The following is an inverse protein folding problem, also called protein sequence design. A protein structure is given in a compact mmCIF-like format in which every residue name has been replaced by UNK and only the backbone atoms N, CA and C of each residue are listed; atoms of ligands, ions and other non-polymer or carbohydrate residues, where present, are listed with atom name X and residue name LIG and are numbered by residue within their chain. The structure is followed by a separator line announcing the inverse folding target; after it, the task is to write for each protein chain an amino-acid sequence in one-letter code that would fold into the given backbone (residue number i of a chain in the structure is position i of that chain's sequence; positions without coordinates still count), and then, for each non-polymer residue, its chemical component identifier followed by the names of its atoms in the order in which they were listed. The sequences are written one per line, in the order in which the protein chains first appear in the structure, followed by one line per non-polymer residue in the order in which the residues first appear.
data_IF_830646881180
#
_entry.id   IF_830646881180
#
_cell.length_a   1.000
_cell.length_b   1.000
_cell.length_c   1.000
_cell.angle_alpha   90.00
_cell.angle_beta   90.00
_cell.angle_gamma   90.00
#
_symmetry.space_group_name_H-M   'P 1'
#
loop_
_entity.id
_entity.type
_entity.pdbx_description
1 polymer ?
#
# COMPACT_ATOMS: atom_id res chain seq x y z
N UNK A 1 -51.85 4.64 -89.78
CA UNK A 1 -50.85 3.59 -89.74
C UNK A 1 -49.45 3.49 -88.79
N UNK A 2 -49.22 2.72 -87.86
CA UNK A 2 -47.87 2.68 -87.25
C UNK A 2 -47.15 3.64 -86.72
N UNK A 3 -47.39 4.39 -85.63
CA UNK A 3 -46.69 4.66 -84.76
C UNK A 3 -46.62 3.77 -83.22
N UNK A 4 -47.12 2.70 -82.30
CA UNK A 4 -47.30 1.67 -81.26
C UNK A 4 -45.92 1.65 -80.75
N UNK A 5 -45.01 1.13 -81.86
CA UNK A 5 -44.31 0.16 -81.52
C UNK A 5 -43.02 0.95 -80.99
N UNK A 6 -42.58 2.28 -81.47
CA UNK A 6 -41.29 2.76 -81.50
C UNK A 6 -41.29 2.98 -79.71
N UNK A 7 -42.23 3.43 -79.28
CA UNK A 7 -42.65 4.00 -77.56
C UNK A 7 -42.38 3.43 -76.85
N UNK A 8 -42.81 1.96 -77.29
CA UNK A 8 -42.59 0.67 -75.82
C UNK A 8 -40.93 0.04 -76.33
N UNK A 9 -40.54 0.42 -77.32
CA UNK A 9 -39.21 0.05 -77.57
C UNK A 9 -38.06 0.72 -76.46
N UNK A 10 -38.80 2.64 -76.32
CA UNK A 10 -37.89 3.15 -75.29
C UNK A 10 -38.15 2.97 -74.25
N UNK A 11 -39.29 2.86 -73.61
CA UNK A 11 -39.89 2.26 -72.38
C UNK A 11 -39.20 1.18 -71.79
N UNK A 12 -39.05 0.25 -72.58
CA UNK A 12 -37.76 -1.10 -72.38
C UNK A 12 -36.76 -0.99 -72.62
N UNK A 13 -36.35 -0.44 -73.29
CA UNK A 13 -34.47 0.16 -73.07
C UNK A 13 -34.08 1.18 -71.41
N UNK A 14 -35.19 2.26 -71.17
CA UNK A 14 -35.14 2.85 -69.85
C UNK A 14 -35.14 2.02 -68.87
N UNK A 15 -36.11 0.66 -68.51
CA UNK A 15 -36.03 0.44 -67.56
C UNK A 15 -34.82 -0.89 -67.55
N UNK A 16 -34.32 -1.39 -68.75
CA UNK A 16 -33.30 -2.13 -69.08
C UNK A 16 -32.02 -1.20 -67.95
N UNK A 17 -31.87 0.18 -68.40
CA UNK A 17 -30.31 0.86 -68.14
C UNK A 17 -30.92 0.70 -66.67
N UNK A 18 -32.45 0.60 -65.61
CA UNK A 18 -32.55 1.10 -64.39
C UNK A 18 -32.55 -0.13 -63.84
N UNK A 19 -32.68 -1.40 -63.95
CA UNK A 19 -32.12 -2.59 -63.82
C UNK A 19 -30.75 -2.97 -63.86
N UNK A 20 -29.93 -2.03 -64.73
CA UNK A 20 -28.81 -2.37 -64.48
C UNK A 20 -27.88 -1.22 -63.25
N UNK A 21 -28.01 -0.09 -63.34
CA UNK A 21 -28.03 0.72 -62.21
C UNK A 21 -28.50 0.39 -60.45
N UNK A 22 -29.24 -0.36 -60.52
CA UNK A 22 -29.18 -1.35 -59.10
C UNK A 22 -28.99 -2.37 -59.36
N UNK A 23 -28.60 -3.30 -60.10
CA UNK A 23 -27.67 -4.31 -60.60
C UNK A 23 -25.82 -3.77 -59.70
N UNK A 24 -25.62 -2.87 -60.31
CA UNK A 24 -24.17 -1.90 -59.78
C UNK A 24 -24.09 -1.46 -58.69
N UNK A 25 -25.92 -0.66 -57.95
CA UNK A 25 -25.83 -0.18 -56.45
C UNK A 25 -25.76 -1.67 -55.61
N UNK A 26 -26.66 -2.34 -56.04
CA UNK A 26 -26.15 -3.99 -55.05
C UNK A 26 -24.86 -4.67 -55.20
N UNK A 27 -24.50 -4.61 -56.38
CA UNK A 27 -22.61 -4.96 -55.81
C UNK A 27 -21.93 -3.97 -54.92
N UNK A 28 -22.41 -2.72 -54.95
CA UNK A 28 -21.33 -1.95 -53.72
C UNK A 28 -22.06 -1.95 -52.36
N UNK A 29 -23.45 -2.12 -52.77
CA UNK A 29 -23.61 -2.59 -51.48
C UNK A 29 -22.98 -3.90 -51.08
N UNK A 30 -23.02 -5.06 -51.32
CA UNK A 30 -22.28 -6.04 -51.38
C UNK A 30 -20.79 -6.38 -50.76
N UNK A 31 -19.95 -5.05 -51.56
CA UNK A 31 -18.50 -4.59 -51.08
C UNK A 31 -18.49 -3.97 -49.55
N UNK A 32 -19.36 -2.89 -49.98
CA UNK A 32 -19.68 -2.28 -48.37
C UNK A 32 -19.81 -3.16 -46.89
N UNK A 33 -20.90 -4.34 -47.38
CA UNK A 33 -21.42 -5.22 -46.49
C UNK A 33 -20.20 -6.05 -46.14
N UNK A 34 -19.25 -6.67 -47.08
CA UNK A 34 -18.47 -7.39 -46.38
C UNK A 34 -17.21 -6.68 -45.66
N UNK A 35 -17.16 -5.40 -46.26
CA UNK A 35 -16.13 -4.79 -45.60
C UNK A 35 -16.12 -4.33 -43.78
N UNK A 36 -17.61 -3.70 -43.83
CA UNK A 36 -17.79 -4.17 -42.44
C UNK A 36 -17.89 -4.69 -41.75
N UNK A 37 -18.29 -6.52 -42.31
CA UNK A 37 -18.38 -7.75 -41.81
C UNK A 37 -17.00 -7.75 -41.46
N UNK A 38 -15.97 -7.68 -41.87
CA UNK A 38 -14.54 -7.71 -41.73
C UNK A 38 -14.12 -6.90 -40.52
N UNK A 39 -14.41 -5.60 -40.87
CA UNK A 39 -14.28 -4.64 -39.51
C UNK A 39 -14.73 -5.02 -37.87
N UNK A 40 -16.52 -5.30 -38.16
CA UNK A 40 -17.22 -6.12 -37.16
C UNK A 40 -16.79 -7.11 -36.26
N UNK A 41 -15.74 -8.04 -37.17
CA UNK A 41 -15.33 -9.74 -36.02
C UNK A 41 -13.53 -9.08 -36.04
N UNK A 42 -13.23 -8.00 -36.52
CA UNK A 42 -11.36 -7.30 -35.85
C UNK A 42 -12.38 -6.79 -34.59
N UNK A 43 -13.35 -6.14 -34.30
CA UNK A 43 -13.90 -5.04 -33.14
C UNK A 43 -13.88 -6.50 -32.60
N UNK A 44 -14.43 -7.72 -32.80
CA UNK A 44 -15.02 -8.75 -31.69
C UNK A 44 -13.78 -8.91 -31.27
N UNK A 45 -12.78 -9.16 -32.13
CA UNK A 45 -11.28 -9.92 -31.71
C UNK A 45 -10.72 -8.97 -30.79
N UNK A 46 -10.75 -7.78 -30.81
CA UNK A 46 -10.34 -6.52 -30.06
C UNK A 46 -10.91 -6.23 -28.67
N UNK A 47 -12.24 -6.22 -28.53
CA UNK A 47 -13.66 -6.25 -27.66
C UNK A 47 -12.80 -7.27 -26.16
N UNK A 48 -12.76 -9.02 -27.15
CA UNK A 48 -12.47 -10.25 -26.29
C UNK A 48 -10.88 -9.98 -25.49
N UNK A 49 -10.09 -9.93 -26.44
CA UNK A 49 -8.54 -9.10 -26.09
C UNK A 49 -8.87 -7.92 -24.33
N UNK A 50 -9.56 -7.27 -24.80
CA UNK A 50 -9.92 -5.49 -23.53
C UNK A 50 -10.75 -6.61 -22.37
N UNK A 51 -11.33 -7.25 -22.94
CA UNK A 51 -12.14 -8.03 -21.60
C UNK A 51 -11.31 -9.14 -20.82
N UNK A 52 -10.40 -9.45 -21.20
CA UNK A 52 -9.66 -10.72 -20.89
C UNK A 52 -8.13 -10.14 -19.87
N UNK A 53 -8.21 -8.79 -20.69
CA UNK A 53 -7.01 -8.09 -19.73
C UNK A 53 -7.48 -6.68 -18.28
N UNK A 54 -8.45 -6.73 -18.69
CA UNK A 54 -9.78 -5.95 -17.77
C UNK A 54 -9.83 -6.78 -16.46
N UNK A 55 -10.27 -7.97 -16.89
CA UNK A 55 -10.45 -8.91 -15.85
C UNK A 55 -9.06 -9.38 -15.09
N UNK A 56 -7.75 -9.30 -15.55
CA UNK A 56 -6.38 -9.54 -15.20
C UNK A 56 -5.94 -8.54 -14.14
N UNK A 57 -6.46 -7.08 -14.68
CA UNK A 57 -6.04 -6.10 -14.16
C UNK A 57 -6.90 -6.03 -13.52
N UNK A 58 -8.32 -6.39 -12.84
CA UNK A 58 -9.15 -6.50 -11.73
C UNK A 58 -8.92 -7.15 -11.07
N UNK A 59 -8.48 -8.22 -10.98
CA UNK A 59 -7.64 -9.30 -10.13
C UNK A 59 -6.63 -8.86 -9.29
N UNK A 60 -5.59 -8.27 -9.87
CA UNK A 60 -4.62 -7.35 -9.65
C UNK A 60 -4.61 -6.39 -8.32
N UNK A 61 -5.73 -5.61 -9.10
CA UNK A 61 -5.85 -4.74 -8.03
C UNK A 61 -6.50 -4.86 -6.75
N UNK A 62 -7.54 -6.06 -7.03
CA UNK A 62 -8.07 -7.07 -5.40
C UNK A 62 -6.86 -7.68 -4.69
N UNK A 63 -5.73 -8.46 -5.35
CA UNK A 63 -4.87 -9.03 -4.28
C UNK A 63 -4.14 -7.46 -3.95
N UNK A 64 -3.44 -6.78 -4.66
CA UNK A 64 -2.79 -5.47 -3.90
C UNK A 64 -3.51 -4.25 -2.87
N UNK A 65 -4.87 -4.63 -2.70
CA UNK A 65 -5.64 -4.14 -2.24
C UNK A 65 -5.40 -5.11 -0.53
N UNK A 66 -5.82 -6.52 -0.82
CA UNK A 66 -5.57 -7.08 0.46
C UNK A 66 -4.10 -7.28 1.14
N UNK A 67 -3.14 -7.27 0.04
CA UNK A 67 -1.67 -6.78 0.53
C UNK A 67 -1.80 -5.55 1.53
N UNK A 68 -2.01 -4.64 0.85
CA UNK A 68 -2.49 -3.32 1.61
C UNK A 68 -2.85 -3.35 2.94
N UNK A 69 -4.19 -3.91 2.79
CA UNK A 69 -4.85 -4.02 4.27
C UNK A 69 -4.28 -4.59 5.46
N UNK A 70 -2.94 -5.69 4.89
CA UNK A 70 -2.33 -6.71 5.70
C UNK A 70 -1.48 -6.12 6.64
N UNK A 71 -0.64 -4.97 5.78
CA UNK A 71 0.24 -4.38 5.85
C UNK A 71 -0.22 -2.96 6.76
N UNK A 72 -1.48 -2.37 6.72
CA UNK A 72 -1.57 -1.42 7.72
C UNK A 72 -2.01 -2.47 8.86
N UNK A 73 -2.58 -3.32 9.01
CA UNK A 73 -2.51 -3.56 10.39
C UNK A 73 -1.49 -4.16 11.26
N UNK A 74 -0.44 -4.76 10.20
CA UNK A 74 0.76 -4.94 10.74
C UNK A 74 1.81 -3.45 11.52
N UNK A 75 1.56 -2.88 10.75
CA UNK A 75 2.04 -0.53 11.20
C UNK A 75 1.39 -0.57 11.95
N UNK A 76 -0.37 -0.75 12.42
CA UNK A 76 -1.17 -0.23 13.11
C UNK A 76 -0.84 -1.00 14.75
N UNK A 77 -0.32 -2.23 14.53
CA UNK A 77 0.35 -3.09 15.72
C UNK A 77 1.93 -3.07 16.13
N UNK A 78 2.57 -2.28 14.89
CA UNK A 78 3.85 -1.89 15.83
C UNK A 78 4.07 -0.78 16.56
N UNK A 79 3.06 0.23 15.98
CA UNK A 79 2.76 1.70 16.47
C UNK A 79 2.08 1.50 17.52
N UNK A 80 1.11 0.57 17.92
CA UNK A 80 1.05 -0.30 19.85
C UNK A 80 1.88 0.13 20.34
N UNK A 81 3.20 -0.55 19.98
CA UNK A 81 4.60 -0.90 21.20
C UNK A 81 4.88 1.00 21.31
N UNK A 82 4.04 1.48 22.55
CA UNK A 82 4.84 2.24 23.61
C UNK A 82 5.96 2.21 24.17
N UNK A 83 7.17 2.60 23.58
CA UNK A 83 8.39 2.14 24.38
C UNK A 83 8.22 3.54 25.58
N UNK A 84 8.10 2.85 26.92
CA UNK A 84 8.38 3.59 28.17
C UNK A 84 9.58 3.56 28.65
N UNK A 85 10.41 4.59 28.47
CA UNK A 85 11.39 5.04 28.88
C UNK A 85 11.12 5.67 30.07
N UNK A 86 11.95 5.16 31.53
CA UNK A 86 12.01 5.22 32.54
C UNK A 86 12.99 6.30 32.85
N UNK A 87 13.01 7.19 32.96
CA UNK A 87 14.34 8.09 33.32
C UNK A 87 14.42 7.74 34.97
N UNK A 88 13.64 6.70 35.85
CA UNK A 88 13.90 6.92 37.06
C UNK A 88 14.36 5.29 37.16
N UNK A 89 15.13 5.27 38.43
CA UNK A 89 16.01 4.28 38.48
C UNK A 89 15.70 2.72 38.02
N UNK A 90 16.68 1.62 37.62
CA UNK A 90 15.69 0.76 37.28
C UNK A 90 15.44 -0.28 38.59
N UNK A 91 14.88 -1.26 38.64
CA UNK A 91 14.53 -1.73 39.75
C UNK A 91 15.64 -2.76 41.00
N UNK A 92 16.34 -2.97 40.45
CA UNK A 92 17.85 -3.38 40.29
C UNK A 92 18.32 -2.17 41.40
N UNK A 93 18.65 -0.80 40.22
CA UNK A 93 19.48 0.09 40.95
C UNK A 93 18.28 1.22 42.24
N UNK A 94 17.30 0.75 42.45
CA UNK A 94 16.29 1.57 43.21
C UNK A 94 16.41 0.60 44.61
N UNK A 95 16.79 -0.78 44.56
CA UNK A 95 16.70 -1.79 45.27
C UNK A 95 18.60 -1.43 45.83
N UNK A 96 19.54 -1.40 45.01
CA UNK A 96 21.15 -0.95 45.71
C UNK A 96 21.14 0.86 46.12
N UNK A 97 19.47 1.60 45.72
CA UNK A 97 19.49 2.68 46.76
C UNK A 97 19.23 2.79 47.71
N UNK A 98 17.85 1.84 47.69
CA UNK A 98 17.73 1.72 49.22
C UNK A 98 18.67 0.99 50.40
N UNK A 99 19.22 -0.01 50.09
CA UNK A 99 20.26 -0.05 50.70
C UNK A 99 21.35 0.65 51.00
N UNK A 100 21.56 1.18 49.95
CA UNK A 100 22.53 2.20 50.24
C UNK A 100 22.57 3.28 51.69
N UNK A 101 20.96 3.52 51.76
CA UNK A 101 20.62 4.48 52.69
C UNK A 101 21.51 4.08 53.91
N UNK A 102 21.23 2.98 54.07
CA UNK A 102 22.07 2.61 55.56
C UNK A 102 23.83 3.61 56.04
N UNK A 103 24.20 3.32 54.86
CA UNK A 103 25.48 4.37 54.70
C UNK A 103 25.32 5.42 55.80
N UNK A 104 24.19 6.23 56.17
CA UNK A 104 23.73 7.40 56.85
C UNK A 104 23.77 7.09 58.29
N UNK A 105 24.00 5.54 58.72
CA UNK A 105 24.07 5.36 59.91
C UNK A 105 25.34 5.36 60.86
N UNK A 106 26.48 5.08 59.52
CA UNK A 106 27.84 5.07 59.76
C UNK A 106 29.14 6.18 59.09
N UNK A 107 27.92 7.66 59.36
CA UNK A 107 28.21 8.54 59.17
C UNK A 107 28.69 9.44 57.95
N UNK A 108 28.07 8.35 56.72
CA UNK A 108 27.64 9.72 55.36
C UNK A 108 26.44 10.77 55.54
N UNK A 109 26.96 11.58 55.02
CA UNK A 109 26.24 12.96 55.18
C UNK A 109 25.50 12.43 54.38
N UNK A 110 25.76 12.55 52.67
CA UNK A 110 24.82 12.10 52.01
C UNK A 110 24.93 10.75 50.84
N UNK A 111 23.40 10.29 50.60
CA UNK A 111 23.69 9.37 49.39
C UNK A 111 22.04 9.99 48.53
N UNK A 112 22.90 10.10 47.31
CA UNK A 112 21.78 10.38 46.15
C UNK A 112 21.87 9.43 44.71
N UNK A 113 21.00 9.74 44.36
CA UNK A 113 21.06 9.01 43.07
C UNK A 113 21.53 9.99 41.50
N UNK A 114 22.13 9.72 40.58
CA UNK A 114 22.23 11.11 39.48
C UNK A 114 22.06 9.83 38.22
N UNK A 115 21.90 10.36 37.04
CA UNK A 115 22.30 9.49 35.95
C UNK A 115 22.34 7.65 35.74
N UNK A 116 21.40 7.18 36.57
CA UNK A 116 21.46 6.02 37.09
C UNK A 116 22.19 5.41 38.09
N UNK A 117 23.17 6.24 38.66
CA UNK A 117 24.05 5.55 39.39
C UNK A 117 23.80 6.49 40.63
N UNK A 118 24.26 5.43 41.90
CA UNK A 118 24.63 6.12 43.08
C UNK A 118 25.72 6.57 43.83
N UNK A 119 25.43 7.55 44.61
CA UNK A 119 26.46 8.13 44.99
C UNK A 119 26.32 8.47 46.29
N UNK A 120 27.10 8.24 47.04
CA UNK A 120 27.74 8.55 48.88
C UNK A 120 28.71 9.34 49.52
N UNK A 121 28.83 10.47 50.23
CA UNK A 121 29.91 11.01 50.40
C UNK A 121 29.80 11.42 51.84
N UNK A 122 30.88 11.17 52.71
CA UNK A 122 30.89 11.27 54.24
C UNK A 122 30.42 12.68 54.84
N UNK A 123 31.70 13.29 53.97
CA UNK A 123 31.17 14.95 54.90
C UNK A 123 31.32 16.20 53.49
N UNK A 124 31.41 17.21 53.36
CA UNK A 124 31.25 18.09 52.78
C UNK A 124 32.45 18.18 52.08
N UNK A 125 33.86 18.30 52.52
CA UNK A 125 35.19 17.94 51.71
C UNK A 125 35.62 16.62 51.76
N UNK A 126 34.94 15.46 51.69
CA UNK A 126 34.93 13.69 51.37
C UNK A 126 35.34 13.81 49.90
N UNK A 127 35.75 12.86 48.92
CA UNK A 127 35.50 12.41 47.80
C UNK A 127 34.10 11.94 47.94
N UNK A 128 33.68 12.02 46.43
CA UNK A 128 32.17 11.20 46.54
C UNK A 128 32.46 9.76 45.90
N UNK A 129 31.65 8.84 46.19
CA UNK A 129 32.11 6.90 46.15
C UNK A 129 30.82 6.76 45.73
N UNK A 130 31.19 6.41 44.16
CA UNK A 130 30.11 5.44 43.15
C UNK A 130 29.97 3.95 43.92
N UNK A 131 28.90 3.79 44.16
CA UNK A 131 28.25 2.79 44.65
C UNK A 131 27.80 1.73 43.49
N UNK A 132 27.90 0.59 43.09
CA UNK A 132 28.20 -0.16 41.84
C UNK A 132 27.57 -1.73 42.50
N UNK A 133 27.51 -1.95 43.71
CA UNK A 133 26.79 -3.09 44.14
C UNK A 133 26.75 -3.42 45.60
N UNK A 134 25.91 -4.06 46.06
CA UNK A 134 25.63 -4.32 47.43
C UNK A 134 26.56 -4.85 48.45
N UNK A 135 27.98 -5.34 47.54
CA UNK A 135 28.89 -5.88 48.67
C UNK A 135 29.58 -4.95 48.79
N UNK A 136 29.73 -3.67 48.29
CA UNK A 136 30.63 -2.15 47.85
C UNK A 136 29.58 -1.67 49.63
N UNK A 137 28.50 -1.58 49.30
CA UNK A 137 27.76 -0.83 50.75
C UNK A 137 28.21 -1.55 52.17
N UNK A 138 27.94 -3.05 51.70
CA UNK A 138 28.30 -3.85 53.18
C UNK A 138 29.85 -3.44 53.52
N UNK A 139 31.02 -3.54 52.79
CA UNK A 139 32.07 -3.38 53.21
C UNK A 139 32.60 -1.82 53.69
N UNK A 140 31.55 -0.93 53.33
CA UNK A 140 31.68 0.74 53.60
C UNK A 140 30.59 0.38 55.06
N UNK A 141 30.00 -0.62 55.35
CA UNK A 141 28.76 -0.31 56.61
C UNK A 141 29.78 -1.21 57.65
N UNK A 142 30.93 -1.53 57.97
CA UNK A 142 32.15 -2.57 58.44
C UNK A 142 32.85 -1.14 58.84
#
# INVERSE_FOLDING_TARGET
MSQPINDQSDVITELKSLIRQLQDENKELIRSFDFLSSQWEEERKRSKVLEEMVGDLSKENQMLRKDVDGLKLTLNKEESKRIFVDEELTKETYQLFKHSRQLKGVGYKYVWHREGKILARKNDGSDIIFIRNVNQVNDLLK
#
